data_IF_046801666750
#
_entry.id   IF_046801666750
#
_cell.length_a   1.000
_cell.length_b   1.000
_cell.length_c   1.000
_cell.angle_alpha   90.00
_cell.angle_beta   90.00
_cell.angle_gamma   90.00
#
_symmetry.space_group_name_H-M   'P 1'
#
loop_
_entity.id
_entity.type
_entity.pdbx_description
1 polymer ?
#
# COMPACT_ATOMS: atom_id res chain seq x y z
N UNK A 1 3.85 -15.84 -28.96
CA UNK A 1 4.18 -16.39 -27.75
C UNK A 1 5.36 -15.75 -27.84
N UNK A 2 6.49 -15.93 -28.24
CA UNK A 2 7.57 -14.91 -27.78
C UNK A 2 7.39 -13.70 -28.09
N UNK A 3 6.51 -12.69 -28.61
CA UNK A 3 6.85 -11.32 -28.22
C UNK A 3 5.79 -11.33 -26.45
N UNK A 4 4.84 -11.98 -26.59
CA UNK A 4 4.34 -11.82 -24.79
C UNK A 4 5.04 -12.20 -24.02
N UNK A 5 6.31 -12.50 -24.06
CA UNK A 5 7.22 -13.24 -22.98
C UNK A 5 8.06 -11.55 -22.89
N UNK A 6 8.47 -11.17 -24.24
CA UNK A 6 9.33 -9.80 -24.27
C UNK A 6 8.52 -8.64 -23.98
N UNK A 7 7.21 -8.81 -23.42
CA UNK A 7 6.08 -7.98 -23.23
C UNK A 7 6.37 -7.66 -21.38
N UNK A 8 6.44 -9.27 -20.98
CA UNK A 8 6.29 -9.54 -19.76
C UNK A 8 7.49 -9.17 -19.36
N UNK A 9 8.77 -9.33 -19.90
CA UNK A 9 10.22 -8.65 -19.52
C UNK A 9 10.45 -7.27 -19.32
N UNK A 10 9.32 -6.19 -20.11
CA UNK A 10 9.59 -5.14 -20.33
C UNK A 10 8.85 -4.81 -19.49
N UNK A 11 7.80 -5.40 -18.30
CA UNK A 11 7.14 -4.88 -17.09
C UNK A 11 7.62 -5.37 -16.27
N UNK A 12 8.55 -5.98 -16.31
CA UNK A 12 9.40 -6.06 -14.98
C UNK A 12 10.50 -5.15 -14.86
N UNK A 13 10.99 -4.54 -16.28
CA UNK A 13 12.20 -3.70 -15.96
C UNK A 13 11.23 -1.84 -15.65
N UNK A 14 9.61 -1.91 -15.94
CA UNK A 14 9.31 -0.81 -15.49
C UNK A 14 8.97 -1.02 -14.08
N UNK A 15 8.36 -2.35 -13.97
CA UNK A 15 8.43 -2.09 -12.00
C UNK A 15 9.40 -2.11 -11.68
N UNK A 16 10.42 -2.20 -11.68
CA UNK A 16 12.27 -2.17 -11.45
C UNK A 16 12.35 -0.69 -11.21
N UNK A 17 11.86 0.20 -12.67
CA UNK A 17 12.15 1.50 -13.08
C UNK A 17 10.91 2.02 -11.47
N UNK A 18 9.92 1.82 -11.27
CA UNK A 18 8.97 2.21 -10.04
C UNK A 18 9.65 1.95 -8.65
N UNK A 19 9.94 0.73 -8.13
CA UNK A 19 10.81 0.77 -6.88
C UNK A 19 11.72 1.59 -7.25
N UNK A 20 12.89 1.88 -8.00
CA UNK A 20 14.01 2.98 -7.63
C UNK A 20 13.52 3.99 -7.60
N UNK A 21 12.59 4.20 -8.11
CA UNK A 21 11.92 5.87 -7.27
C UNK A 21 11.36 6.03 -6.29
N UNK A 22 10.72 4.70 -6.31
CA UNK A 22 10.29 4.87 -4.79
C UNK A 22 11.56 4.67 -3.73
N UNK A 23 12.81 4.40 -3.94
CA UNK A 23 13.44 4.38 -2.84
C UNK A 23 14.62 5.39 -3.10
N UNK A 24 14.28 6.21 -4.15
CA UNK A 24 14.37 7.78 -3.88
C UNK A 24 13.76 8.24 -3.28
N UNK A 25 12.07 7.81 -3.16
CA UNK A 25 11.76 8.72 -2.18
C UNK A 25 11.71 8.62 -1.08
N UNK A 26 11.48 7.28 -0.42
CA UNK A 26 11.73 6.69 0.74
C UNK A 26 12.81 7.55 1.28
N UNK A 27 14.32 7.64 0.89
CA UNK A 27 15.09 8.77 1.30
C UNK A 27 14.93 9.85 1.04
N UNK A 28 14.46 10.14 0.37
CA UNK A 28 13.68 11.96 0.41
C UNK A 28 12.99 12.54 1.39
N UNK A 29 11.77 11.06 1.76
CA UNK A 29 11.17 11.36 3.28
C UNK A 29 11.90 11.32 4.62
N UNK A 30 12.75 10.25 4.10
CA UNK A 30 13.86 10.37 5.41
C UNK A 30 14.64 11.66 5.83
N UNK A 31 15.13 12.69 4.99
CA UNK A 31 15.34 13.42 4.97
C UNK A 31 14.53 14.46 5.43
N UNK A 32 13.17 14.10 4.53
CA UNK A 32 12.56 15.53 5.00
C UNK A 32 11.92 15.55 6.56
N UNK A 33 11.58 14.41 6.97
CA UNK A 33 11.43 14.14 8.64
C UNK A 33 12.50 14.61 9.44
N UNK A 34 13.72 14.29 8.91
CA UNK A 34 15.01 14.72 10.15
C UNK A 34 15.84 16.30 9.81
N UNK A 35 15.18 16.90 9.10
CA UNK A 35 15.42 18.48 8.46
C UNK A 35 13.85 18.79 9.08
N UNK A 36 12.71 18.17 9.52
CA UNK A 36 11.46 19.33 9.79
C UNK A 36 11.03 19.57 8.49
N UNK A 37 10.90 19.34 7.37
CA UNK A 37 11.05 20.09 6.31
C UNK A 37 9.52 19.68 6.19
N UNK A 38 8.53 20.04 6.22
CA UNK A 38 6.98 19.60 5.96
C UNK A 38 6.36 19.71 4.60
N UNK A 39 7.05 20.96 3.95
CA UNK A 39 6.68 21.17 2.35
C UNK A 39 7.06 19.96 1.48
N UNK A 40 9.05 19.91 1.86
CA UNK A 40 8.97 18.73 1.49
C UNK A 40 8.29 17.34 1.54
N UNK A 41 7.82 16.82 2.53
CA UNK A 41 7.33 15.77 3.19
C UNK A 41 5.94 15.33 2.41
N UNK A 42 5.20 16.63 2.51
CA UNK A 42 3.93 16.71 1.48
C UNK A 42 4.40 16.41 0.13
N UNK A 43 5.04 16.81 -0.49
CA UNK A 43 5.20 16.44 -2.28
C UNK A 43 6.36 15.31 -2.37
N UNK A 44 6.88 15.01 -1.54
CA UNK A 44 7.07 13.36 -1.49
C UNK A 44 6.22 12.58 -1.35
N UNK A 45 5.06 12.37 -0.27
CA UNK A 45 3.73 12.02 0.19
C UNK A 45 2.77 11.95 -1.58
N UNK A 46 2.98 13.15 -2.03
CA UNK A 46 1.85 13.08 -3.46
C UNK A 46 2.56 12.48 -4.85
N UNK A 47 4.01 12.30 -4.29
CA UNK A 47 4.68 11.59 -5.58
C UNK A 47 4.48 9.95 -5.34
N UNK A 48 5.02 9.64 -4.13
CA UNK A 48 4.60 8.23 -3.38
C UNK A 48 3.41 7.76 -3.87
N UNK A 49 2.07 8.57 -3.74
CA UNK A 49 0.86 8.06 -4.13
C UNK A 49 0.82 8.06 -5.68
N UNK A 50 1.23 8.76 -6.46
CA UNK A 50 1.39 8.58 -8.09
C UNK A 50 2.01 7.57 -8.41
N UNK A 51 3.04 7.26 -7.66
CA UNK A 51 3.68 5.56 -8.01
C UNK A 51 3.28 4.80 -7.36
N UNK A 52 2.36 4.63 -6.06
CA UNK A 52 1.47 3.64 -6.16
C UNK A 52 0.31 3.85 -6.77
N UNK A 53 0.26 4.06 -7.65
CA UNK A 53 -1.29 4.34 -8.73
C UNK A 53 -0.64 3.54 -10.07
N UNK A 54 0.40 3.84 -10.09
CA UNK A 54 0.98 3.36 -11.71
C UNK A 54 1.59 1.60 -10.92
N UNK A 55 2.13 1.80 -10.18
CA UNK A 55 2.60 0.23 -9.48
C UNK A 55 1.62 -1.11 -9.87
N UNK A 56 -0.02 -0.29 -9.15
CA UNK A 56 -1.50 -1.49 -9.69
C UNK A 56 -1.93 -1.63 -10.75
N UNK A 57 -1.44 -0.58 -11.63
CA UNK A 57 -1.39 -0.38 -13.36
C UNK A 57 -0.45 -1.64 -13.75
N UNK A 58 0.66 -2.03 -13.23
CA UNK A 58 1.58 -2.32 -13.93
C UNK A 58 1.28 -3.93 -13.23
N UNK A 59 0.63 -3.83 -11.85
CA UNK A 59 0.31 -5.43 -11.79
C UNK A 59 -0.80 -6.27 -12.40
N UNK A 60 -2.16 -5.02 -12.58
CA UNK A 60 -3.09 -5.74 -13.48
C UNK A 60 -2.49 -5.63 -14.94
N UNK A 61 -1.49 -5.37 -15.70
CA UNK A 61 -0.92 -5.73 -16.48
C UNK A 61 0.20 -6.82 -16.18
N UNK A 62 0.47 -7.07 -15.36
CA UNK A 62 0.97 -7.82 -15.08
C UNK A 62 0.53 -9.99 -15.11
N UNK A 63 -0.53 -9.44 -14.20
CA UNK A 63 -1.55 -10.37 -13.86
C UNK A 63 -2.21 -11.23 -15.41
N UNK A 64 -2.40 -9.90 -16.38
CA UNK A 64 -3.26 -10.04 -17.23
C UNK A 64 -2.54 -10.89 -18.63
N UNK A 65 -1.18 -10.40 -18.35
CA UNK A 65 0.04 -11.01 -19.51
C UNK A 65 0.35 -13.12 -18.87
N UNK A 66 -0.01 -12.84 -17.44
CA UNK A 66 0.42 -14.25 -17.22
C UNK A 66 -1.16 -15.18 -17.34
N UNK A 67 -1.92 -14.61 -17.21
CA UNK A 67 -3.24 -15.41 -17.99
C UNK A 67 -3.04 -15.60 -19.51
N UNK A 68 -2.71 -14.23 -20.54
CA UNK A 68 -2.54 -14.59 -21.65
C UNK A 68 -1.52 -15.63 -21.92
N UNK A 69 -0.74 -15.83 -21.14
CA UNK A 69 0.79 -16.94 -21.28
C UNK A 69 0.32 -18.56 -20.33
N UNK A 70 -0.65 -18.44 -19.90
CA UNK A 70 -1.19 -19.33 -19.35
C UNK A 70 -0.41 -19.99 -17.83
N UNK A 71 0.38 -19.17 -17.52
CA UNK A 71 1.03 -19.36 -16.23
C UNK A 71 0.49 -18.76 -14.64
N UNK A 72 -0.63 -18.61 -14.88
CA UNK A 72 -1.37 -17.95 -13.87
C UNK A 72 -1.16 -18.88 -12.05
N UNK A 73 -0.52 -19.90 -12.92
CA UNK A 73 -1.19 -21.40 -11.74
C UNK A 73 0.87 -21.24 -11.01
N UNK A 74 1.62 -20.88 -11.94
CA UNK A 74 3.20 -20.99 -11.81
C UNK A 74 3.80 -19.79 -10.60
N UNK A 75 4.57 -20.45 -9.53
CA UNK A 75 4.90 -19.72 -8.62
C UNK A 75 6.04 -18.99 -9.63
N UNK A 76 6.25 -17.42 -9.06
CA UNK A 76 7.15 -16.75 -9.46
C UNK A 76 8.51 -17.46 -9.54
N UNK A 77 8.83 -18.17 -8.56
CA UNK A 77 10.44 -18.74 -8.40
C UNK A 77 10.72 -19.89 -9.73
N UNK A 78 9.70 -20.23 -10.12
CA UNK A 78 9.69 -21.12 -11.48
C UNK A 78 8.94 -20.22 -12.81
N UNK A 79 8.53 -19.15 -12.92
CA UNK A 79 8.77 -18.39 -14.00
C UNK A 79 9.43 -18.28 -14.89
N UNK A 80 10.94 -18.04 -14.52
CA UNK A 80 11.99 -18.92 -14.95
C UNK A 80 12.28 -19.02 -16.52
N UNK A 81 11.87 -20.45 -15.86
CA UNK A 81 12.40 -21.86 -16.16
C UNK A 81 10.80 -22.00 -17.30
N UNK A 82 9.47 -21.43 -17.47
CA UNK A 82 8.65 -22.01 -18.71
C UNK A 82 9.36 -20.75 -19.54
N UNK A 83 10.25 -19.91 -19.89
CA UNK A 83 10.69 -18.81 -21.02
C UNK A 83 11.01 -19.50 -21.77
N UNK A 84 10.55 -19.67 -22.94
CA UNK A 84 11.95 -19.98 -24.10
C UNK A 84 13.06 -19.96 -24.14
N UNK A 85 14.03 -21.04 -24.41
CA UNK A 85 15.76 -20.98 -24.19
C UNK A 85 16.13 -19.58 -24.74
N UNK A 86 15.54 -19.11 -25.57
CA UNK A 86 16.16 -17.48 -26.24
C UNK A 86 16.35 -16.70 -24.92
N UNK A 87 15.45 -16.73 -24.04
CA UNK A 87 14.69 -15.74 -23.22
C UNK A 87 15.47 -15.89 -21.74
N UNK A 88 15.25 -17.10 -21.87
CA UNK A 88 15.53 -17.53 -20.52
C UNK A 88 16.85 -16.96 -19.48
N UNK A 89 18.02 -16.43 -20.18
CA UNK A 89 18.83 -16.18 -19.27
C UNK A 89 18.32 -14.43 -19.10
N UNK A 90 18.24 -13.67 -20.05
CA UNK A 90 17.17 -12.19 -19.71
C UNK A 90 16.18 -12.51 -18.42
N UNK A 91 15.49 -13.48 -18.72
CA UNK A 91 14.31 -13.60 -18.10
C UNK A 91 14.58 -13.54 -15.77
N UNK A 92 16.17 -14.71 -15.86
CA UNK A 92 16.88 -14.57 -14.97
C UNK A 92 17.25 -13.26 -14.13
N UNK A 93 17.88 -12.87 -15.39
CA UNK A 93 18.93 -11.50 -14.62
C UNK A 93 17.58 -10.59 -14.52
N UNK A 94 16.61 -10.36 -15.21
CA UNK A 94 15.20 -9.16 -14.98
C UNK A 94 14.77 -9.60 -13.30
N UNK A 95 14.52 -10.99 -13.52
CA UNK A 95 14.27 -11.69 -12.21
C UNK A 95 14.41 -11.21 -10.86
N UNK A 96 16.23 -11.53 -11.07
CA UNK A 96 17.28 -10.97 -10.15
C UNK A 96 17.49 -9.21 -9.40
N UNK A 97 17.45 -8.59 -10.76
CA UNK A 97 17.34 -7.56 -10.75
C UNK A 97 15.99 -6.54 -10.14
N UNK A 98 14.95 -7.08 -10.16
CA UNK A 98 13.75 -6.42 -9.79
C UNK A 98 13.71 -7.33 -8.73
N UNK A 99 13.94 -8.44 -7.67
CA UNK A 99 14.11 -8.86 -6.32
C UNK A 99 15.31 -8.10 -5.71
N UNK A 100 16.33 -7.43 -6.54
CA UNK A 100 17.62 -6.57 -6.04
C UNK A 100 17.08 -5.38 -5.54
N UNK A 101 16.51 -4.43 -6.60
CA UNK A 101 15.39 -3.39 -6.68
C UNK A 101 14.62 -3.51 -5.32
N UNK A 102 13.69 -4.57 -5.40
CA UNK A 102 12.74 -4.61 -4.03
C UNK A 102 13.42 -4.62 -2.69
N UNK A 103 14.14 -5.57 -2.61
CA UNK A 103 15.20 -5.51 -1.40
C UNK A 103 15.95 -3.95 -0.77
N UNK A 104 16.01 -3.30 -1.74
CA UNK A 104 16.75 -1.77 -1.51
C UNK A 104 15.34 -0.87 -1.29
N UNK A 105 14.44 -0.97 -1.86
CA UNK A 105 13.46 0.10 -1.66
C UNK A 105 12.97 -0.88 -0.36
N UNK A 106 13.37 -1.88 0.01
CA UNK A 106 11.99 -2.15 1.62
C UNK A 106 12.95 -2.00 2.72
N UNK A 107 14.53 -1.85 2.32
CA UNK A 107 15.28 -1.64 3.36
C UNK A 107 15.04 0.00 3.81
N UNK A 108 15.14 1.08 2.23
CA UNK A 108 14.75 2.21 2.31
C UNK A 108 13.23 2.35 3.00
N UNK A 109 12.39 2.11 2.81
CA UNK A 109 11.43 2.25 3.07
C UNK A 109 10.98 1.96 5.29
N UNK A 110 11.33 0.94 5.64
CA UNK A 110 11.90 0.71 7.11
C UNK A 110 12.41 1.81 7.54
N UNK A 111 13.57 2.21 7.48
CA UNK A 111 14.39 3.39 7.60
C UNK A 111 13.60 4.71 7.30
N UNK A 112 12.44 4.92 6.53
CA UNK A 112 12.01 6.25 6.78
C UNK A 112 10.79 6.04 7.43
N UNK A 113 9.81 4.63 7.86
CA UNK A 113 8.97 4.31 8.67
C UNK A 113 9.35 4.80 10.16
N UNK A 114 10.76 4.18 10.62
CA UNK A 114 11.09 4.09 11.87
C UNK A 114 11.68 6.20 12.40
N UNK A 115 11.79 6.68 11.21
CA UNK A 115 12.12 8.13 11.20
C UNK A 115 11.10 8.96 11.66
N UNK A 116 9.63 8.60 11.01
CA UNK A 116 8.54 9.09 10.95
C UNK A 116 7.75 8.36 12.58
N UNK A 117 8.01 7.12 12.87
CA UNK A 117 7.33 6.69 14.23
C UNK A 117 7.75 7.60 15.13
N UNK A 118 9.36 7.56 15.26
CA UNK A 118 10.46 8.81 16.10
C UNK A 118 10.03 9.85 15.94
N UNK A 119 9.42 10.73 15.32
CA UNK A 119 9.36 11.82 15.32
C UNK A 119 7.80 12.23 15.81
N UNK A 120 7.17 10.98 15.41
CA UNK A 120 5.50 11.38 16.19
C UNK A 120 5.57 11.03 17.40
N UNK A 121 6.52 10.04 17.78
CA UNK A 121 6.51 9.76 19.36
C UNK A 121 7.04 11.35 20.26
N UNK A 122 7.84 11.76 19.66
CA UNK A 122 8.93 12.95 20.31
C UNK A 122 7.89 14.20 19.93
N UNK A 123 6.62 14.02 19.25
CA UNK A 123 5.82 15.19 19.11
C UNK A 123 4.84 15.36 20.68
N UNK A 124 4.64 13.77 20.67
CA UNK A 124 3.55 13.31 21.59
C UNK A 124 3.88 13.87 23.16
N UNK A 125 5.39 13.54 23.02
CA UNK A 125 6.36 14.13 24.46
C UNK A 125 6.19 15.31 24.69
N UNK A 126 5.84 16.46 23.18
CA UNK A 126 6.13 17.82 23.55
C UNK A 126 4.75 18.23 23.70
N UNK A 127 3.48 17.80 23.01
CA UNK A 127 2.09 17.82 23.53
C UNK A 127 1.70 17.55 24.94
N UNK A 128 2.50 16.42 25.50
CA UNK A 128 1.87 16.11 26.62
C UNK A 128 2.91 17.16 27.92
N UNK A 129 3.99 17.34 27.61
CA UNK A 129 4.64 18.37 28.40
C UNK A 129 4.41 20.13 28.13
N UNK A 130 3.23 20.34 27.17
CA UNK A 130 2.71 21.49 27.08
C UNK A 130 1.50 21.31 27.79
N UNK A 131 0.95 20.31 28.87
CA UNK A 131 -0.19 20.24 29.54
C UNK A 131 -1.71 19.85 28.57
N UNK A 132 -1.48 19.67 26.98
CA UNK A 132 -1.87 19.16 26.01
C UNK A 132 -3.03 18.06 26.24
N UNK A 133 -4.05 17.56 26.28
CA UNK A 133 -4.90 16.47 25.80
C UNK A 133 -4.04 15.28 25.45
N UNK A 134 -3.51 14.33 26.45
CA UNK A 134 -2.45 13.38 25.96
C UNK A 134 -3.28 12.09 24.92
N UNK A 135 -4.38 12.02 25.40
CA UNK A 135 -5.78 11.47 24.66
C UNK A 135 -5.64 11.98 23.60
N UNK A 136 -5.47 11.02 22.13
CA UNK A 136 -7.21 11.40 21.10
C UNK A 136 -8.30 11.33 21.39
N UNK A 137 -9.10 12.04 21.07
CA UNK A 137 -10.39 11.94 21.54
C UNK A 137 -11.23 10.33 20.76
N UNK A 138 -11.79 9.70 22.26
CA UNK A 138 -12.37 8.73 21.83
C UNK A 138 -13.06 8.55 20.53
N UNK A 139 -12.63 7.48 19.34
CA UNK A 139 -13.47 7.35 18.81
C UNK A 139 -14.98 7.40 18.72
N UNK A 140 -15.43 8.15 17.59
CA UNK A 140 -17.35 8.59 17.93
C UNK A 140 -17.74 6.92 18.32
N UNK A 141 -18.59 7.52 19.75
CA UNK A 141 -19.19 6.37 19.85
C UNK A 141 -19.64 5.93 18.11
N UNK A 142 -19.80 4.63 17.91
CA UNK A 142 -20.33 3.81 17.17
C UNK A 142 -22.17 4.35 17.26
N UNK A 143 -22.53 5.25 16.83
CA UNK A 143 -23.56 5.68 16.80
C UNK A 143 -24.70 4.61 17.61
N UNK A 144 -24.76 4.63 18.44
CA UNK A 144 -25.68 3.49 19.23
C UNK A 144 -26.99 3.80 18.14
N UNK A 145 -27.14 2.89 17.37
CA UNK A 145 -28.52 2.47 16.90
C UNK A 145 -29.73 2.94 18.23
N UNK A 146 -30.32 3.84 18.29
CA UNK A 146 -31.40 4.30 19.65
C UNK A 146 -31.74 2.66 19.51
N UNK A 147 -31.57 2.08 20.76
CA UNK A 147 -32.10 0.76 21.09
C UNK A 147 -33.83 1.12 20.37
N UNK A 148 -34.36 0.10 19.38
CA UNK A 148 -35.87 0.46 18.86
C UNK A 148 -36.36 0.56 20.72
N UNK A 149 -37.10 1.45 20.74
CA UNK A 149 -37.69 1.98 22.30
C UNK A 149 -38.05 0.96 22.81
N UNK A 150 -37.56 0.34 23.69
CA UNK A 150 -37.78 -1.21 24.48
C UNK A 150 -38.80 -0.43 25.62
N UNK A 151 -39.24 0.41 26.00
CA UNK A 151 -39.76 0.98 26.65
C UNK A 151 -41.17 1.94 26.30
N UNK A 152 -41.01 2.14 24.74
CA UNK A 152 -42.66 2.75 24.39
C UNK A 152 -43.49 1.11 24.32
N UNK A 153 -44.38 0.78 25.83
CA UNK A 153 -45.80 -0.33 25.14
C UNK A 153 -46.32 0.70 24.09
N UNK A 154 -46.41 -0.02 22.66
CA UNK A 154 -47.28 0.39 21.83
C UNK A 154 -48.91 1.20 22.78
N UNK A 155 -49.17 1.99 21.80
CA UNK A 155 -50.33 2.88 22.60
C UNK A 155 -51.64 1.47 22.42
N UNK A 156 -52.40 1.03 23.70
CA UNK A 156 -53.25 0.41 23.88
C UNK A 156 -54.36 0.24 23.10
N UNK A 157 -54.24 1.11 21.84
CA UNK A 157 -54.95 0.69 20.83
C UNK A 157 -55.11 0.09 19.75
N UNK A 158 -53.32 -0.20 19.53
CA UNK A 158 -52.94 -0.99 18.76
C UNK A 158 -52.82 -2.43 19.09
N UNK A 159 -53.29 -2.97 20.38
CA UNK A 159 -53.68 -4.30 20.67
C UNK A 159 -55.17 -4.50 20.25
N UNK A 160 -55.76 -3.94 19.68
CA UNK A 160 -57.14 -4.32 19.27
C UNK A 160 -57.69 -4.71 17.84
N UNK A 161 -56.59 -3.57 16.98
CA UNK A 161 -56.39 -3.94 15.42
C UNK A 161 -56.16 -5.29 15.00
N UNK A 162 -55.61 -6.23 15.75
CA UNK A 162 -55.16 -7.24 15.42
C UNK A 162 -55.97 -8.29 15.92
N UNK A 163 -57.19 -8.60 16.53
CA UNK A 163 -57.68 -9.05 16.61
C UNK A 163 -59.20 -9.36 16.28
N UNK A 164 -59.41 -8.98 15.04
CA UNK A 164 -60.31 -8.97 13.67
C UNK A 164 -60.27 -10.72 13.12
#
# INVERSE_FOLDING_TARGET
MEARYADYLALLEELRSDLDQLTVLAKAKNTAVLKDDLLALDEVLKQEQALSLSLRGLEQRRLRLLKELGLEKVPLSQLCDRYPEALKGQAKESAERLRASYDVYRRAAEVAKGTLERGLHELDKIVEGLGGPAAPPPPPAPLRSSPPDAGREPPPNMKTDFRA
#
